data_IF_664682833026
#
_entry.id   IF_664682833026
#
_cell.length_a   1.000
_cell.length_b   1.000
_cell.length_c   1.000
_cell.angle_alpha   90.00
_cell.angle_beta   90.00
_cell.angle_gamma   90.00
#
_symmetry.space_group_name_H-M   'P 1'
#
loop_
_entity.id
_entity.type
_entity.pdbx_description
1 polymer ?
#
# COMPACT_ATOMS: atom_id res chain seq x y z
N UNK A 1 -37.56 -25.70 -22.01
CA UNK A 1 -37.79 -24.14 -21.40
C UNK A 1 -36.21 -24.28 -20.51
N UNK A 2 -35.37 -24.48 -20.59
CA UNK A 2 -34.38 -24.25 -20.04
C UNK A 2 -33.68 -22.89 -19.49
N UNK A 3 -33.93 -22.74 -18.02
CA UNK A 3 -33.65 -21.61 -17.30
C UNK A 3 -31.84 -21.19 -17.84
N UNK A 4 -31.99 -19.92 -18.15
CA UNK A 4 -29.94 -19.44 -17.90
C UNK A 4 -30.15 -18.65 -16.70
N UNK A 5 -29.93 -18.47 -15.87
CA UNK A 5 -29.25 -18.50 -14.43
C UNK A 5 -27.93 -17.59 -14.65
N UNK A 6 -27.87 -16.69 -15.02
CA UNK A 6 -26.68 -16.14 -15.51
C UNK A 6 -26.10 -15.47 -13.93
N UNK A 7 -25.84 -16.42 -13.18
CA UNK A 7 -24.76 -16.42 -11.77
C UNK A 7 -23.88 -14.86 -12.01
N UNK A 8 -23.98 -13.68 -12.18
CA UNK A 8 -22.99 -12.51 -12.26
C UNK A 8 -22.28 -12.63 -10.84
N UNK A 9 -20.84 -13.07 -10.99
CA UNK A 9 -19.99 -13.12 -9.90
C UNK A 9 -19.64 -12.01 -9.52
N UNK A 10 -20.38 -11.13 -8.10
CA UNK A 10 -20.53 -10.32 -7.18
C UNK A 10 -19.00 -10.29 -7.28
N UNK A 11 -18.23 -10.27 -7.16
CA UNK A 11 -16.31 -9.78 -6.73
C UNK A 11 -16.12 -9.09 -5.86
N UNK A 12 -17.33 -9.69 -4.86
CA UNK A 12 -17.68 -8.44 -3.21
C UNK A 12 -16.04 -7.01 -3.01
N UNK A 13 -16.32 -6.19 -4.06
CA UNK A 13 -15.92 -5.03 -2.98
C UNK A 13 -17.46 -4.68 -2.30
N UNK A 14 -17.31 -5.10 -1.40
CA UNK A 14 -18.76 -4.31 -0.37
C UNK A 14 -18.52 -2.72 -0.73
N UNK A 15 -18.93 -2.12 -1.82
CA UNK A 15 -18.54 -0.54 -1.82
C UNK A 15 -19.92 -0.62 -0.69
N UNK A 16 -19.57 0.69 0.55
CA UNK A 16 -20.17 0.97 1.25
C UNK A 16 -21.21 1.79 0.14
N UNK A 17 -22.43 2.12 0.97
CA UNK A 17 -23.24 3.03 0.08
C UNK A 17 -22.54 4.63 0.52
N UNK A 18 -21.35 4.82 1.29
CA UNK A 18 -20.93 6.20 0.74
C UNK A 18 -19.48 5.95 -0.19
N UNK A 19 -19.60 4.96 -0.61
CA UNK A 19 -18.66 4.60 -1.69
C UNK A 19 -18.96 4.51 -2.54
N UNK A 20 -20.22 4.09 -3.13
CA UNK A 20 -20.86 4.31 -4.23
C UNK A 20 -21.64 5.67 -4.66
N UNK A 21 -22.19 6.68 -3.44
CA UNK A 21 -22.34 8.08 -3.58
C UNK A 21 -21.23 8.95 -4.06
N UNK A 22 -19.66 8.01 -3.64
CA UNK A 22 -18.74 9.16 -4.16
C UNK A 22 -18.28 9.11 -5.43
N UNK A 23 -18.48 7.56 -5.79
CA UNK A 23 -18.58 7.02 -7.50
C UNK A 23 -19.47 7.35 -8.21
N UNK A 24 -20.78 7.60 -7.79
CA UNK A 24 -22.17 8.70 -8.88
C UNK A 24 -21.30 10.00 -9.11
N UNK A 25 -21.10 10.45 -7.44
CA UNK A 25 -21.07 12.05 -7.44
C UNK A 25 -19.41 12.39 -8.69
N UNK A 26 -18.13 11.53 -8.87
CA UNK A 26 -17.56 11.72 -9.49
C UNK A 26 -17.89 11.21 -11.29
N UNK A 27 -18.55 10.68 -11.55
CA UNK A 27 -19.52 10.78 -13.09
C UNK A 27 -20.17 11.44 -13.41
N UNK A 28 -20.86 11.92 -12.35
CA UNK A 28 -22.16 13.00 -12.96
C UNK A 28 -21.45 14.27 -12.71
N UNK A 29 -20.60 14.23 -12.72
CA UNK A 29 -19.52 16.20 -12.79
C UNK A 29 -18.36 15.87 -13.44
N UNK A 30 -18.52 16.31 -15.29
CA UNK A 30 -17.48 16.12 -16.03
C UNK A 30 -15.81 16.57 -15.58
N UNK A 31 -15.87 17.56 -15.11
CA UNK A 31 -14.66 18.16 -14.75
C UNK A 31 -14.19 17.05 -13.83
N UNK A 32 -14.50 16.59 -12.52
CA UNK A 32 -14.09 15.49 -12.15
C UNK A 32 -13.55 14.08 -12.35
N UNK A 33 -14.70 14.03 -13.35
CA UNK A 33 -14.44 12.57 -14.61
C UNK A 33 -13.54 12.72 -15.08
N UNK A 34 -13.26 14.01 -15.73
CA UNK A 34 -11.96 14.04 -16.58
C UNK A 34 -10.70 14.12 -15.48
N UNK A 35 -10.83 14.72 -14.74
CA UNK A 35 -9.56 14.44 -14.04
C UNK A 35 -9.21 12.72 -13.74
N UNK A 36 -10.56 11.83 -13.13
CA UNK A 36 -10.71 10.63 -12.56
C UNK A 36 -9.47 9.91 -13.67
N UNK A 37 -10.01 10.41 -15.01
CA UNK A 37 -9.41 9.64 -16.61
C UNK A 37 -7.85 10.34 -16.61
N UNK A 38 -7.65 11.51 -16.15
CA UNK A 38 -5.87 11.28 -16.33
C UNK A 38 -5.60 10.92 -14.96
N UNK A 39 -6.09 10.35 -13.74
CA UNK A 39 -5.41 10.02 -12.91
C UNK A 39 -5.19 8.43 -13.39
N UNK A 40 -5.85 7.73 -13.77
CA UNK A 40 -6.37 6.77 -14.24
C UNK A 40 -5.06 6.39 -15.46
N UNK A 41 -5.11 7.64 -16.66
CA UNK A 41 -3.90 7.45 -17.78
C UNK A 41 -2.89 7.38 -16.80
N UNK A 42 -2.12 8.24 -15.83
CA UNK A 42 -0.98 8.49 -15.05
C UNK A 42 -0.31 6.87 -14.43
N UNK A 43 -1.93 6.55 -14.01
CA UNK A 43 -1.51 4.76 -12.89
C UNK A 43 -1.10 3.84 -13.82
N UNK A 44 -1.53 4.23 -14.87
CA UNK A 44 -0.89 3.12 -15.91
C UNK A 44 0.08 3.16 -16.58
N UNK A 45 0.33 4.81 -16.19
CA UNK A 45 1.81 4.31 -17.21
C UNK A 45 2.80 4.48 -16.18
N UNK A 46 2.38 4.38 -15.13
CA UNK A 46 3.63 4.34 -13.91
C UNK A 46 3.59 2.58 -13.70
N UNK A 47 2.24 1.52 -14.26
CA UNK A 47 2.17 0.49 -13.97
C UNK A 47 3.29 -0.38 -15.41
N UNK A 48 3.25 0.77 -16.59
CA UNK A 48 4.35 -0.01 -17.23
C UNK A 48 5.84 0.41 -17.52
N UNK A 49 6.25 1.34 -16.30
CA UNK A 49 7.28 1.90 -15.91
C UNK A 49 7.83 0.99 -14.98
N UNK A 50 7.00 0.29 -14.13
CA UNK A 50 7.43 -1.04 -13.31
C UNK A 50 7.72 -2.32 -13.70
N UNK A 51 6.46 -2.47 -14.96
CA UNK A 51 7.23 -3.91 -15.62
C UNK A 51 8.07 -3.19 -16.75
N UNK A 52 8.63 -2.84 -17.62
CA UNK A 52 9.53 -2.70 -18.55
C UNK A 52 10.89 -2.16 -17.93
N UNK A 53 10.95 -1.43 -16.57
CA UNK A 53 12.32 -1.41 -16.32
C UNK A 53 13.30 -2.15 -15.24
N UNK A 54 13.35 -3.11 -15.51
CA UNK A 54 14.52 -4.22 -14.28
C UNK A 54 15.49 -3.09 -13.62
N UNK A 55 15.54 -1.95 -13.32
CA UNK A 55 16.24 -1.45 -12.66
C UNK A 55 15.45 -0.28 -11.83
N UNK A 56 14.41 -0.16 -12.22
CA UNK A 56 12.90 0.22 -11.59
C UNK A 56 12.25 -0.58 -10.35
N UNK A 57 12.56 -1.76 -11.28
CA UNK A 57 11.44 -3.02 -10.70
C UNK A 57 11.66 -3.06 -9.01
N UNK A 58 10.67 -3.43 -8.73
CA UNK A 58 10.44 -3.04 -7.18
C UNK A 58 11.71 -3.46 -5.98
N UNK A 59 12.39 -3.18 -5.52
CA UNK A 59 13.13 -3.77 -4.63
C UNK A 59 12.53 -5.78 -3.62
N UNK A 60 13.24 -6.15 -4.37
CA UNK A 60 12.83 -7.74 -3.05
C UNK A 60 12.74 -7.22 -2.14
N UNK A 61 11.15 -7.52 -1.40
CA UNK A 61 10.56 -7.43 0.13
C UNK A 61 10.73 -9.04 0.12
N UNK A 62 12.33 -9.01 1.20
CA UNK A 62 12.33 -9.95 2.64
C UNK A 62 10.85 -10.67 2.95
N UNK A 63 10.78 -11.62 3.84
CA UNK A 63 9.30 -12.23 4.77
C UNK A 63 10.06 -11.67 5.93
N UNK A 64 10.76 -11.07 5.85
CA UNK A 64 11.47 -10.28 7.41
C UNK A 64 10.83 -8.84 7.47
N UNK A 65 10.84 -8.44 6.03
CA UNK A 65 10.57 -6.83 5.58
C UNK A 65 9.07 -6.84 6.58
N UNK A 66 9.18 -5.34 7.24
CA UNK A 66 7.97 -5.01 8.43
C UNK A 66 7.77 -5.61 9.96
N UNK A 67 9.13 -6.76 9.71
CA UNK A 67 8.75 -7.54 10.80
C UNK A 67 10.22 -6.69 11.71
N UNK A 68 10.19 -6.13 12.96
CA UNK A 68 10.88 -5.18 13.48
C UNK A 68 11.92 -6.05 14.70
N UNK A 69 12.27 -7.29 13.86
CA UNK A 69 13.02 -8.74 14.92
C UNK A 69 14.56 -8.17 15.41
N UNK A 70 15.04 -7.33 15.11
CA UNK A 70 16.06 -6.69 15.02
C UNK A 70 16.28 -5.48 16.22
N UNK A 71 15.11 -5.04 16.00
CA UNK A 71 14.47 -3.98 17.57
C UNK A 71 14.14 -4.26 18.70
N UNK A 72 13.35 -5.33 18.22
CA UNK A 72 13.12 -6.99 19.29
C UNK A 72 14.15 -6.63 20.21
N UNK A 73 15.55 -7.58 19.17
CA UNK A 73 16.33 -7.81 20.05
C UNK A 73 17.05 -6.95 20.68
N UNK A 74 17.14 -6.08 20.09
CA UNK A 74 17.68 -4.51 20.67
C UNK A 74 17.11 -4.28 22.23
N UNK A 75 15.84 -4.25 21.87
CA UNK A 75 14.81 -4.03 22.59
C UNK A 75 15.34 -4.86 24.34
N UNK A 76 15.19 -6.48 24.39
CA UNK A 76 15.38 -6.97 25.24
C UNK A 76 16.56 -7.17 25.82
N UNK A 77 18.32 -6.41 25.13
CA UNK A 77 19.28 -6.88 25.89
C UNK A 77 19.13 -5.33 26.56
N UNK A 78 18.25 -4.23 26.52
CA UNK A 78 18.08 -2.48 27.06
C UNK A 78 18.56 -1.91 26.63
N UNK A 79 18.52 -2.27 24.75
CA UNK A 79 19.08 -0.67 24.24
C UNK A 79 18.05 -0.02 24.14
N UNK A 80 18.36 1.63 25.40
CA UNK A 80 17.52 2.23 25.50
C UNK A 80 17.29 3.56 24.49
N UNK A 81 18.07 3.39 22.96
CA UNK A 81 17.76 4.04 21.78
C UNK A 81 16.55 3.49 20.82
N UNK A 82 16.19 2.67 21.28
CA UNK A 82 15.58 1.70 20.50
C UNK A 82 13.95 1.43 21.10
N UNK A 83 13.21 1.60 20.22
CA UNK A 83 11.33 1.64 20.74
C UNK A 83 11.51 0.19 22.00
N UNK A 84 10.44 0.24 22.44
CA UNK A 84 9.98 -0.86 23.71
C UNK A 84 9.33 -1.70 23.00
N UNK A 85 8.30 -1.30 22.26
CA UNK A 85 6.98 -1.20 21.75
C UNK A 85 7.05 -1.75 20.39
N UNK A 86 6.13 -2.99 19.81
CA UNK A 86 6.37 -3.05 18.44
C UNK A 86 5.15 -3.12 17.40
N UNK A 87 3.95 -1.84 18.09
CA UNK A 87 3.57 -1.62 17.11
C UNK A 87 3.85 -0.42 16.16
N UNK A 88 3.05 -0.09 14.91
CA UNK A 88 3.66 0.77 14.14
C UNK A 88 3.35 2.31 14.65
N UNK A 89 2.84 2.42 15.60
CA UNK A 89 2.71 4.05 15.90
C UNK A 89 3.86 3.88 17.32
N UNK A 90 4.40 2.92 17.75
CA UNK A 90 5.57 3.36 19.06
C UNK A 90 6.43 3.67 18.37
N UNK A 91 7.52 4.20 17.26
CA UNK A 91 8.17 5.44 16.93
C UNK A 91 7.95 6.88 17.36
N UNK A 92 6.87 6.97 16.84
CA UNK A 92 6.00 8.22 17.24
C UNK A 92 5.92 8.92 18.51
N UNK A 93 4.98 7.30 19.06
CA UNK A 93 4.58 7.57 20.24
C UNK A 93 5.64 7.80 21.26
N UNK A 94 7.18 7.24 21.25
CA UNK A 94 7.71 6.90 22.54
C UNK A 94 9.08 8.05 21.98
N UNK A 95 9.09 8.52 20.78
CA UNK A 95 9.61 9.38 20.50
C UNK A 95 11.35 8.55 20.49
N UNK A 96 11.60 7.01 20.14
CA UNK A 96 12.36 6.46 19.81
C UNK A 96 12.20 5.81 18.12
N UNK A 97 13.68 5.45 17.81
CA UNK A 97 13.69 5.08 16.47
C UNK A 97 14.28 3.38 16.77
N UNK A 98 13.88 3.13 15.02
CA UNK A 98 14.06 1.31 15.41
C UNK A 98 15.28 0.79 15.30
N UNK A 99 15.84 -0.04 15.20
CA UNK A 99 17.07 -0.38 14.87
C UNK A 99 17.68 -0.20 13.62
N UNK A 100 18.88 0.01 13.40
CA UNK A 100 19.36 0.80 11.73
C UNK A 100 19.01 -0.66 10.43
N UNK A 101 18.94 -1.87 11.19
CA UNK A 101 18.36 -3.02 9.88
C UNK A 101 16.95 -2.54 9.78
N UNK A 102 16.46 -2.62 11.17
CA UNK A 102 14.84 -2.53 10.49
C UNK A 102 14.04 -1.07 10.05
N UNK A 103 14.96 0.24 10.05
CA UNK A 103 14.86 1.27 9.60
C UNK A 103 14.38 1.09 7.78
N UNK A 104 15.80 0.43 7.50
CA UNK A 104 16.25 -0.06 5.97
C UNK A 104 15.43 -0.62 5.64
N UNK A 105 14.79 -1.77 6.45
CA UNK A 105 14.17 -2.72 5.66
C UNK A 105 12.41 -1.92 5.90
N UNK A 106 11.73 -1.01 6.44
CA UNK A 106 10.78 -0.17 6.70
C UNK A 106 10.99 0.68 5.08
N UNK A 107 12.32 1.62 5.28
CA UNK A 107 11.94 2.42 4.12
C UNK A 107 12.07 1.22 2.56
N UNK A 108 12.98 0.54 2.31
CA UNK A 108 12.63 -0.49 0.99
C UNK A 108 11.54 -0.97 0.43
N UNK A 109 10.41 -1.57 2.41
CA UNK A 109 8.64 -1.77 1.98
C UNK A 109 7.91 -0.59 1.61
N UNK A 110 7.88 0.45 1.93
CA UNK A 110 7.45 1.80 2.22
C UNK A 110 7.59 2.30 0.89
N UNK A 111 9.04 2.07 -0.30
CA UNK A 111 9.22 2.35 -1.41
C UNK A 111 8.19 1.36 -2.34
N UNK A 112 8.39 0.02 -2.25
CA UNK A 112 7.50 -0.59 -2.44
C UNK A 112 6.09 -0.57 -3.05
N UNK A 113 5.64 -0.52 -1.36
CA UNK A 113 3.88 -0.16 -1.38
C UNK A 113 3.96 1.21 -2.11
N UNK A 114 4.84 2.31 -1.72
CA UNK A 114 4.28 3.26 -2.96
C UNK A 114 4.38 3.35 -4.44
N UNK A 115 5.22 2.57 -4.60
CA UNK A 115 5.50 2.45 -6.16
C UNK A 115 4.33 1.53 -6.47
N UNK A 116 4.34 0.71 -5.88
CA UNK A 116 2.49 -0.39 -6.17
C UNK A 116 1.27 0.50 -5.72
N UNK A 117 0.75 2.04 -5.14
CA UNK A 117 -0.34 2.64 -4.81
C UNK A 117 -0.31 3.92 -5.81
N UNK A 118 1.19 4.17 -6.88
CA UNK A 118 0.99 5.50 -7.69
C UNK A 118 0.73 4.77 -8.93
N UNK A 119 1.08 3.10 -9.07
CA UNK A 119 0.36 2.34 -9.94
C UNK A 119 -1.04 2.19 -10.57
N UNK A 120 -1.49 2.23 -9.31
CA UNK A 120 -3.02 1.55 -9.04
C UNK A 120 -3.18 0.34 -8.88
N UNK A 121 -2.26 -0.29 -8.35
CA UNK A 121 -2.11 -1.76 -8.11
C UNK A 121 -2.26 -2.09 -6.57
N UNK A 122 -3.02 -1.40 -5.92
CA UNK A 122 -3.71 -2.02 -4.77
C UNK A 122 -4.70 -2.87 -4.34
#
# INVERSE_FOLDING_TARGET
AGGDGVDAMDLGVRTSAASQVVAESILADEGTKDLANVVSWLEFLSGLDLDENEASGLPKVGTGDGVWSETKTQSAIGNAKVVTELDPDAPARQGKELSSENAKDNERLLKVVWSLLRAGRL
#
